data_IF_960477570476
#
_entry.id   IF_960477570476
#
_cell.length_a   1.000
_cell.length_b   1.000
_cell.length_c   1.000
_cell.angle_alpha   90.00
_cell.angle_beta   90.00
_cell.angle_gamma   90.00
#
_symmetry.space_group_name_H-M   'P 1'
#
loop_
_entity.id
_entity.type
_entity.pdbx_description
1 polymer ?
#
# COMPACT_ATOMS: atom_id res chain seq x y z
N UNK A 1 -20.96 -26.31 -10.15
CA UNK A 1 -20.13 -26.74 -9.14
C UNK A 1 -20.47 -26.30 -7.73
N UNK A 2 -20.44 -27.45 -6.90
CA UNK A 2 -20.97 -26.97 -5.38
C UNK A 2 -19.87 -26.44 -4.97
N UNK A 3 -18.64 -26.43 -4.98
CA UNK A 3 -17.57 -25.86 -4.50
C UNK A 3 -16.34 -25.79 -5.28
N UNK A 4 -15.40 -24.95 -5.02
CA UNK A 4 -14.19 -24.08 -5.83
C UNK A 4 -13.36 -23.73 -4.98
N UNK A 5 -11.72 -23.68 -5.02
CA UNK A 5 -11.03 -23.39 -4.45
C UNK A 5 -10.05 -22.46 -5.30
N UNK A 6 -9.44 -21.35 -5.19
CA UNK A 6 -8.21 -20.83 -5.73
C UNK A 6 -7.48 -20.09 -4.71
N UNK A 7 -6.16 -20.51 -4.65
CA UNK A 7 -5.10 -20.22 -4.22
C UNK A 7 -3.97 -19.08 -5.00
N UNK A 8 -3.35 -18.33 -4.32
CA UNK A 8 -2.56 -17.59 -4.74
C UNK A 8 -1.37 -17.53 -4.16
N UNK A 9 -0.07 -17.42 -4.45
CA UNK A 9 1.02 -17.01 -3.87
C UNK A 9 2.19 -15.93 -4.63
N UNK A 10 2.30 -15.10 -3.50
CA UNK A 10 3.37 -14.18 -4.41
C UNK A 10 4.78 -13.76 -3.35
N UNK A 11 5.65 -14.40 -3.91
CA UNK A 11 7.01 -14.07 -3.51
C UNK A 11 7.82 -13.26 -4.58
N UNK A 12 8.40 -12.18 -4.01
CA UNK A 12 9.41 -11.35 -5.57
C UNK A 12 10.28 -10.26 -4.31
N UNK A 13 11.85 -10.22 -5.13
CA UNK A 13 12.45 -9.75 -4.03
C UNK A 13 13.85 -9.43 -5.30
N UNK A 14 13.81 -7.69 -5.52
CA UNK A 14 14.13 -6.84 -6.43
C UNK A 14 15.41 -5.71 -5.70
N UNK A 15 16.55 -5.83 -6.46
CA UNK A 15 17.41 -5.16 -6.04
C UNK A 15 16.91 -3.89 -7.49
N UNK A 16 17.44 -2.69 -6.79
CA UNK A 16 16.93 -1.43 -8.18
C UNK A 16 18.34 -1.49 -8.96
N UNK A 17 18.56 -1.31 -9.96
CA UNK A 17 20.04 -1.68 -10.49
C UNK A 17 20.33 -0.47 -10.59
N UNK A 18 21.83 -0.10 -10.49
CA UNK A 18 22.46 1.15 -10.42
C UNK A 18 21.79 2.09 -8.92
N UNK A 19 21.13 1.40 -7.79
CA UNK A 19 20.58 2.44 -7.32
C UNK A 19 20.66 1.37 -5.64
N UNK A 20 22.07 1.07 -5.40
CA UNK A 20 22.33 -0.07 -4.26
C UNK A 20 22.28 1.37 -3.31
N UNK A 21 21.62 1.01 -1.88
CA UNK A 21 21.53 0.06 -1.30
C UNK A 21 20.00 -0.40 -1.83
N UNK A 22 18.95 0.29 -2.14
CA UNK A 22 17.15 0.56 -2.57
C UNK A 22 17.14 -1.21 -3.18
N UNK A 23 15.80 -1.35 -2.56
CA UNK A 23 15.42 -2.52 -2.85
C UNK A 23 13.91 -2.95 -2.84
N UNK A 24 13.21 -3.89 -3.51
CA UNK A 24 11.78 -4.24 -2.60
C UNK A 24 11.65 -5.75 -2.76
N UNK A 25 10.56 -6.05 -1.43
CA UNK A 25 10.72 -7.08 -0.92
C UNK A 25 8.71 -7.45 -1.10
N UNK A 26 8.60 -8.49 -1.45
CA UNK A 26 6.78 -8.41 -1.39
C UNK A 26 6.85 -10.13 -1.38
N UNK A 27 5.70 -10.72 -0.24
CA UNK A 27 5.07 -11.77 -0.27
C UNK A 27 3.80 -11.43 0.24
N UNK A 28 3.01 -12.75 0.18
CA UNK A 28 1.74 -12.66 0.00
C UNK A 28 0.87 -13.80 -0.07
N UNK A 29 -0.77 -14.15 0.09
CA UNK A 29 -1.24 -15.30 -0.27
C UNK A 29 -2.70 -14.24 -0.71
N UNK A 30 -3.06 -14.96 -2.02
CA UNK A 30 -4.80 -14.71 -1.62
C UNK A 30 -5.84 -16.10 -1.99
N UNK A 31 -6.67 -16.24 -1.43
CA UNK A 31 -7.20 -17.25 -1.41
C UNK A 31 -8.67 -17.03 -1.03
N UNK A 32 -9.08 -17.75 -2.00
CA UNK A 32 -10.59 -17.73 -2.38
C UNK A 32 -11.39 -18.92 -2.29
N UNK A 33 -12.55 -18.89 -1.82
CA UNK A 33 -13.27 -20.26 -1.53
C UNK A 33 -14.96 -20.23 -2.16
N UNK A 34 -15.07 -20.98 -2.97
CA UNK A 34 -16.75 -20.58 -3.42
C UNK A 34 -17.73 -21.50 -3.29
N UNK A 35 -18.53 -21.35 -2.63
CA UNK A 35 -19.93 -22.60 -2.52
C UNK A 35 -21.02 -22.31 -2.43
N UNK A 36 -21.46 -23.04 -3.51
CA UNK A 36 -22.99 -23.28 -4.20
C UNK A 36 -23.89 -24.63 -4.02
N UNK A 37 -24.05 -25.01 -2.72
CA UNK A 37 -24.68 -25.95 -2.68
C UNK A 37 -26.23 -26.11 -3.26
N UNK A 38 -26.95 -25.07 -3.42
CA UNK A 38 -28.39 -25.08 -3.61
C UNK A 38 -28.37 -23.91 -5.34
N UNK A 39 -29.51 -23.54 -5.81
CA UNK A 39 -29.25 -22.91 -7.42
C UNK A 39 -29.98 -21.52 -6.59
N UNK A 40 -30.43 -21.00 -5.07
CA UNK A 40 -30.90 -20.18 -4.45
C UNK A 40 -29.30 -19.76 -3.34
N UNK A 41 -28.77 -20.27 -2.97
CA UNK A 41 -27.33 -20.05 -2.25
C UNK A 41 -25.79 -20.34 -2.51
N UNK A 42 -25.50 -18.56 -2.78
CA UNK A 42 -24.04 -18.80 -2.85
C UNK A 42 -23.51 -18.28 -1.99
N UNK A 43 -22.25 -18.13 -1.28
CA UNK A 43 -21.15 -18.10 -0.66
C UNK A 43 -19.46 -17.68 -1.30
N UNK A 44 -18.99 -16.60 -0.75
CA UNK A 44 -17.64 -16.40 -1.08
C UNK A 44 -16.80 -16.28 0.02
N UNK A 45 -15.68 -17.03 0.18
CA UNK A 45 -14.85 -16.42 1.28
C UNK A 45 -13.78 -16.25 0.83
N UNK A 46 -12.86 -14.92 1.31
CA UNK A 46 -11.77 -14.34 0.43
C UNK A 46 -11.08 -13.77 1.72
N UNK A 47 -9.80 -14.56 0.82
CA UNK A 47 -8.48 -13.97 2.38
C UNK A 47 -7.15 -12.78 1.80
N UNK A 48 -6.83 -12.06 1.70
CA UNK A 48 -5.83 -11.33 1.10
C UNK A 48 -5.13 -11.01 2.09
N UNK A 49 -3.53 -11.15 2.19
CA UNK A 49 -2.53 -10.80 2.85
C UNK A 49 -1.07 -10.49 2.13
N UNK A 50 -0.85 -9.56 2.40
CA UNK A 50 0.41 -8.75 1.70
C UNK A 50 1.52 -8.24 2.31
N UNK A 51 2.49 -9.08 2.83
CA UNK A 51 3.87 -8.23 2.94
C UNK A 51 4.94 -7.25 1.87
N UNK A 52 4.80 -6.33 2.47
CA UNK A 52 5.65 -5.24 1.64
C UNK A 52 6.86 -4.73 2.08
N UNK A 53 7.77 -4.83 1.92
CA UNK A 53 9.37 -4.40 2.65
C UNK A 53 10.51 -3.35 1.36
N UNK A 54 10.35 -2.41 1.48
CA UNK A 54 11.13 -1.97 0.72
C UNK A 54 12.53 -1.18 1.23
N UNK A 55 13.71 -0.97 1.02
CA UNK A 55 14.75 0.26 1.22
C UNK A 55 14.11 1.66 -0.08
N UNK A 56 13.24 2.67 0.22
CA UNK A 56 12.93 3.11 -1.44
C UNK A 56 14.03 4.43 -1.77
N UNK A 57 14.42 4.90 -2.87
CA UNK A 57 14.97 5.59 -3.82
C UNK A 57 13.77 6.83 -4.10
N UNK A 58 14.03 8.30 -3.05
CA UNK A 58 13.61 9.31 -3.19
C UNK A 58 13.65 10.02 -4.26
N UNK A 59 14.91 9.38 -4.97
CA UNK A 59 15.23 10.16 -6.56
C UNK A 59 15.76 11.51 -6.04
N UNK A 60 15.74 12.36 -7.37
CA UNK A 60 16.77 13.31 -6.89
C UNK A 60 15.98 15.11 -6.45
N UNK A 61 16.65 15.89 -5.84
CA UNK A 61 16.29 17.59 -6.24
C UNK A 61 16.35 18.04 -7.35
N UNK A 62 15.53 19.56 -7.24
CA UNK A 62 15.06 20.21 -8.61
C UNK A 62 16.49 21.34 -8.04
N UNK A 63 17.17 21.34 -9.55
CA UNK A 63 18.13 22.45 -9.47
C UNK A 63 17.94 23.70 -10.33
N UNK A 64 17.92 25.14 -10.41
CA UNK A 64 17.69 26.33 -10.76
C UNK A 64 16.81 27.18 -10.04
N UNK A 65 16.21 27.87 -10.80
CA UNK A 65 14.85 29.21 -10.08
C UNK A 65 13.70 28.79 -10.52
N UNK A 66 12.39 28.99 -10.06
CA UNK A 66 11.22 28.83 -10.88
C UNK A 66 11.11 30.02 -11.85
N UNK A 67 10.57 30.06 -13.19
CA UNK A 67 9.85 28.23 -13.37
C UNK A 67 10.94 27.47 -14.05
N UNK A 68 12.05 27.71 -14.30
CA UNK A 68 13.02 26.61 -14.93
C UNK A 68 13.36 25.51 -14.37
N UNK A 69 13.03 24.92 -13.18
CA UNK A 69 13.67 24.48 -12.73
C UNK A 69 13.85 22.96 -12.83
N UNK A 70 15.12 22.04 -13.17
CA UNK A 70 15.28 20.79 -13.95
C UNK A 70 15.78 19.38 -12.31
N UNK A 71 15.94 18.43 -12.44
CA UNK A 71 16.14 16.91 -12.05
C UNK A 71 17.49 17.29 -12.14
N UNK A 72 18.18 17.25 -11.01
CA UNK A 72 20.08 17.18 -11.28
C UNK A 72 20.24 16.24 -11.56
N UNK A 73 21.35 16.15 -12.21
CA UNK A 73 21.67 14.63 -12.44
C UNK A 73 22.56 14.28 -11.93
N UNK A 74 23.29 12.91 -12.41
CA UNK A 74 24.25 12.36 -11.91
C UNK A 74 24.49 12.21 -10.29
N UNK A 75 23.56 12.44 -9.04
CA UNK A 75 23.07 12.55 -8.44
C UNK A 75 23.22 10.96 -7.77
N UNK A 76 24.06 10.64 -6.28
CA UNK A 76 23.88 9.51 -6.07
C UNK A 76 22.60 8.89 -5.47
N UNK A 77 22.68 7.76 -4.39
CA UNK A 77 21.38 7.25 -3.99
C UNK A 77 21.37 8.19 -2.41
N UNK A 78 20.31 8.60 -2.09
CA UNK A 78 20.53 9.55 -0.57
C UNK A 78 19.77 8.17 0.28
N UNK A 79 19.31 7.41 -0.19
CA UNK A 79 18.82 6.31 0.63
C UNK A 79 19.89 5.63 2.04
N UNK A 80 19.53 5.94 3.08
CA UNK A 80 20.23 4.92 3.76
C UNK A 80 19.79 3.31 4.07
N UNK A 81 20.98 2.59 5.09
CA UNK A 81 20.91 1.44 5.39
C UNK A 81 20.14 1.34 5.47
N UNK A 82 19.73 1.74 7.15
CA UNK A 82 18.50 1.85 8.09
C UNK A 82 17.17 2.55 6.96
N UNK A 83 17.08 3.00 5.97
CA UNK A 83 15.84 3.60 5.87
C UNK A 83 14.80 2.67 4.97
N UNK A 84 13.37 2.61 5.71
CA UNK A 84 12.77 1.64 5.01
C UNK A 84 11.42 1.90 4.76
N UNK A 85 10.54 1.44 3.73
CA UNK A 85 8.70 1.69 4.24
C UNK A 85 8.45 0.26 4.12
N UNK A 86 7.42 -0.14 4.90
CA UNK A 86 7.14 -1.30 4.78
C UNK A 86 5.41 -1.40 5.07
N UNK A 87 4.87 -2.43 4.51
CA UNK A 87 3.22 -2.43 4.60
C UNK A 87 2.82 -3.75 4.66
N UNK A 88 1.84 -3.71 5.83
CA UNK A 88 1.59 -5.28 5.78
C UNK A 88 -0.15 -5.08 6.01
N UNK A 89 -0.79 -6.04 5.29
CA UNK A 89 -2.01 -5.90 5.08
C UNK A 89 -2.63 -7.03 4.76
N UNK A 90 -3.61 -7.24 5.70
CA UNK A 90 -4.75 -8.37 5.94
C UNK A 90 -6.13 -8.21 5.79
N UNK A 91 -6.65 -8.94 4.66
CA UNK A 91 -8.19 -8.63 4.52
C UNK A 91 -8.81 -9.86 4.29
N UNK A 92 -10.34 -10.10 5.07
CA UNK A 92 -10.80 -11.28 5.04
C UNK A 92 -12.18 -11.12 4.57
N UNK A 93 -13.17 -11.40 3.72
CA UNK A 93 -14.13 -10.65 3.11
C UNK A 93 -14.98 -11.89 2.93
N UNK A 94 -16.38 -11.97 3.46
CA UNK A 94 -17.20 -13.29 2.87
C UNK A 94 -18.64 -12.26 2.36
N UNK A 95 -18.67 -12.60 1.20
CA UNK A 95 -20.16 -12.41 0.29
C UNK A 95 -20.78 -13.65 0.06
N UNK A 96 -22.24 -13.50 1.10
CA UNK A 96 -23.19 -13.96 0.56
C UNK A 96 -24.77 -13.52 -0.21
N UNK A 97 -25.18 -14.55 -0.98
CA UNK A 97 -26.48 -14.22 -1.74
C UNK A 97 -27.12 -15.09 -1.58
N UNK A 98 -28.54 -14.88 -1.30
CA UNK A 98 -29.49 -16.04 -1.74
C UNK A 98 -30.81 -15.38 -1.79
N UNK A 99 -31.32 -15.78 -3.04
CA UNK A 99 -32.39 -15.60 -3.63
C UNK A 99 -33.92 -16.48 -3.51
N UNK A 100 -34.90 -15.82 -3.00
CA UNK A 100 -36.05 -16.56 -1.91
C UNK A 100 -36.68 -16.72 -3.66
N UNK A 101 -36.58 -16.00 -4.81
CA UNK A 101 -37.59 -16.62 -6.00
C UNK A 101 -36.56 -15.84 -7.15
N UNK A 102 -37.51 -16.09 -8.44
CA UNK A 102 -37.27 -15.02 -9.35
C UNK A 102 -36.44 -13.61 -9.01
N UNK A 103 -38.21 -13.08 -8.19
CA UNK A 103 -37.71 -11.62 -8.27
C UNK A 103 -37.81 -10.89 -6.55
N UNK A 104 -36.91 -11.84 -5.92
CA UNK A 104 -36.14 -11.33 -4.63
C UNK A 104 -35.41 -11.99 -4.30
N UNK A 105 -34.33 -11.30 -4.29
CA UNK A 105 -32.68 -11.75 -3.24
C UNK A 105 -32.41 -11.19 -2.54
N UNK A 106 -31.47 -11.58 -1.90
CA UNK A 106 -30.50 -10.77 -0.75
C UNK A 106 -28.78 -11.18 -0.93
N UNK A 107 -28.26 -9.92 -0.84
CA UNK A 107 -26.82 -9.85 -1.12
C UNK A 107 -26.43 -9.24 0.66
N UNK A 108 -25.29 -9.78 0.85
CA UNK A 108 -24.49 -9.16 2.01
C UNK A 108 -23.17 -9.88 2.16
N UNK A 109 -21.97 -8.32 1.91
CA UNK A 109 -20.87 -8.43 2.04
C UNK A 109 -20.30 -7.85 3.42
N UNK A 110 -19.19 -8.88 3.69
CA UNK A 110 -18.40 -8.38 5.25
C UNK A 110 -17.42 -8.50 5.30
N UNK A 111 -16.58 -7.44 5.06
CA UNK A 111 -15.25 -7.43 5.51
C UNK A 111 -14.55 -6.60 6.55
N UNK A 112 -13.52 -7.40 7.20
CA UNK A 112 -12.87 -7.33 7.93
C UNK A 112 -11.05 -6.92 7.70
N UNK A 113 -10.18 -6.00 7.89
CA UNK A 113 -8.85 -5.83 7.75
C UNK A 113 -8.49 -4.91 8.43
N UNK A 114 -6.91 -5.48 8.23
CA UNK A 114 -6.02 -4.44 9.33
C UNK A 114 -5.16 -3.89 7.99
N UNK A 115 -3.98 -2.79 8.24
CA UNK A 115 -2.99 -2.16 7.43
C UNK A 115 -2.37 -1.90 8.32
N UNK A 116 -1.17 -2.35 8.22
CA UNK A 116 0.22 -1.65 9.15
C UNK A 116 1.25 -1.30 7.98
N UNK A 117 0.97 0.15 8.05
CA UNK A 117 2.06 0.68 7.44
C UNK A 117 3.32 1.52 8.33
N UNK A 118 4.33 1.86 7.95
CA UNK A 118 5.19 2.66 8.43
C UNK A 118 6.71 2.81 7.41
N UNK A 119 7.61 4.03 7.68
CA UNK A 119 8.39 4.48 6.68
C UNK A 119 9.82 5.18 7.73
N UNK A 120 10.26 5.05 7.46
CA UNK A 120 12.06 6.00 7.51
C UNK A 120 12.64 5.87 6.41
N UNK A 121 12.66 7.13 5.63
CA UNK A 121 13.51 7.57 4.06
C UNK A 121 13.81 8.79 4.46
N UNK A 122 14.71 8.63 3.65
CA UNK A 122 16.38 10.01 3.77
C UNK A 122 16.15 10.10 2.20
N UNK A 123 15.97 11.91 1.80
CA UNK A 123 15.76 12.19 0.16
C UNK A 123 16.97 13.88 0.74
N UNK A 124 17.56 13.97 -0.77
CA UNK A 124 18.12 15.57 -0.46
C UNK A 124 17.36 16.74 -1.02
N UNK A 125 17.07 17.40 -0.14
CA UNK A 125 16.59 18.42 -0.51
C UNK A 125 16.82 19.51 -1.67
N UNK A 126 18.71 19.56 -1.51
CA UNK A 126 19.08 20.65 -2.30
C UNK A 126 20.85 20.07 -2.04
N UNK A 127 21.71 20.76 -3.15
CA UNK A 127 23.19 20.61 -2.61
C UNK A 127 23.51 21.74 -2.36
N UNK A 128 24.62 21.47 -1.21
CA UNK A 128 25.68 23.02 -0.75
C UNK A 128 26.29 23.70 -1.71
N UNK A 129 26.46 24.55 -1.64
CA UNK A 129 27.28 25.31 -2.79
C UNK A 129 28.85 24.96 -2.81
N UNK A 130 29.34 23.52 -1.83
CA UNK A 130 30.48 23.29 -1.73
C UNK A 130 31.09 22.76 -3.31
N UNK A 131 32.72 22.49 -3.11
CA UNK A 131 33.63 22.44 -4.46
C UNK A 131 32.99 20.79 -4.73
N UNK A 132 32.54 20.73 -5.98
CA UNK A 132 31.83 19.72 -6.53
C UNK A 132 33.82 18.27 -6.99
N UNK A 133 33.41 17.19 -6.50
CA UNK A 133 34.39 16.20 -6.55
C UNK A 133 34.77 16.51 -7.88
N UNK A 134 36.34 15.93 -8.29
CA UNK A 134 36.74 16.16 -9.26
C UNK A 134 36.07 15.16 -10.52
N UNK A 135 35.27 14.01 -9.86
CA UNK A 135 34.54 13.38 -11.01
C UNK A 135 32.80 14.06 -11.15
N UNK A 136 32.68 15.35 -10.62
CA UNK A 136 31.75 16.04 -10.84
C UNK A 136 30.53 15.89 -10.08
N UNK A 137 30.97 14.84 -9.24
CA UNK A 137 29.62 14.38 -7.83
C UNK A 137 29.64 15.62 -6.93
N UNK A 138 28.54 15.43 -6.72
CA UNK A 138 28.42 16.62 -5.11
C UNK A 138 28.95 16.00 -3.96
N UNK A 139 29.73 16.70 -3.53
CA UNK A 139 30.51 16.07 -1.72
C UNK A 139 29.55 16.66 -0.38
N UNK A 140 28.51 17.40 -0.74
CA UNK A 140 28.05 17.17 0.53
C UNK A 140 26.41 17.98 -0.29
N UNK A 141 25.22 17.41 0.10
CA UNK A 141 23.76 17.42 -0.47
C UNK A 141 23.43 17.71 1.05
N UNK A 142 22.28 18.42 1.17
CA UNK A 142 20.89 18.28 2.46
C UNK A 142 20.09 17.46 2.45
N UNK A 143 20.22 16.91 3.31
CA UNK A 143 20.11 15.34 3.46
C UNK A 143 18.32 16.20 4.49
N UNK A 144 17.30 15.61 4.21
CA UNK A 144 16.08 15.32 4.64
C UNK A 144 15.31 14.16 5.49
N UNK A 145 15.10 13.64 6.50
CA UNK A 145 14.75 12.89 6.66
C UNK A 145 12.72 12.50 7.43
N UNK A 146 12.41 11.81 6.39
CA UNK A 146 10.87 11.72 6.63
C UNK A 146 10.47 10.57 7.71
N UNK A 147 9.56 10.37 8.06
CA UNK A 147 9.27 9.04 9.03
C UNK A 147 7.65 8.91 9.72
N UNK A 148 6.85 8.07 9.48
CA UNK A 148 5.86 8.04 9.98
C UNK A 148 5.43 6.33 10.22
N UNK A 149 4.24 6.74 10.99
CA UNK A 149 3.52 4.81 11.15
C UNK A 149 2.32 5.11 11.28
N UNK A 150 1.50 3.99 10.67
CA UNK A 150 0.05 4.07 10.68
C UNK A 150 -0.95 2.95 10.81
N UNK A 151 -1.42 2.94 11.75
CA UNK A 151 -2.41 1.72 11.85
C UNK A 151 -3.59 1.49 11.54
N UNK A 152 -4.29 0.65 10.81
CA UNK A 152 -5.80 0.71 10.28
C UNK A 152 -6.46 -0.39 10.48
N UNK A 153 -7.58 -0.46 11.51
CA UNK A 153 -8.29 -1.81 11.60
C UNK A 153 -9.75 -0.79 11.09
N UNK A 154 -10.28 -2.02 10.61
CA UNK A 154 -11.85 -1.75 9.89
C UNK A 154 -12.69 -2.80 9.69
N UNK A 155 -13.51 -2.52 9.99
CA UNK A 155 -14.91 -3.18 9.56
C UNK A 155 -16.21 -3.12 8.62
N UNK A 156 -16.51 -4.00 7.75
CA UNK A 156 -17.86 -2.78 6.44
C UNK A 156 -18.05 -3.83 6.60
N UNK A 157 -19.82 -3.70 6.65
CA UNK A 157 -21.03 -4.62 5.95
C UNK A 157 -22.01 -3.84 5.67
N UNK A 158 -22.25 -4.80 4.54
CA UNK A 158 -23.36 -4.19 3.63
C UNK A 158 -24.38 -5.74 2.90
N UNK A 159 -25.74 -4.46 3.31
CA UNK A 159 -26.81 -5.78 2.73
C UNK A 159 -27.48 -4.90 1.82
N UNK A 160 -27.86 -5.31 0.62
CA UNK A 160 -28.93 -5.27 -0.42
C UNK A 160 -29.63 -6.35 -0.54
N UNK A 161 -31.34 -5.41 -0.39
CA UNK A 161 -32.33 -6.66 -1.04
C UNK A 161 -33.21 -6.06 -2.19
N UNK A 162 -33.10 -6.61 -3.11
CA UNK A 162 -33.42 -6.40 -4.50
C UNK A 162 -34.64 -7.46 -5.12
N UNK A 163 -35.73 -6.33 -5.24
CA UNK A 163 -37.26 -6.83 -5.74
C UNK A 163 -37.45 -5.99 -7.19
N UNK A 164 -38.05 -7.43 -7.71
CA UNK A 164 -38.34 -6.74 -8.95
C UNK A 164 -40.04 -7.47 -9.08
N UNK A 165 -40.53 -6.27 -9.61
CA UNK A 165 -42.19 -5.91 -9.39
C UNK A 165 -41.97 -5.58 -10.91
N UNK A 166 -44.03 -6.26 -11.38
CA UNK A 166 -44.50 -5.71 -12.60
C UNK A 166 -45.37 -4.43 -11.74
N UNK A 167 -45.50 -2.99 -12.09
CA UNK A 167 -46.02 -2.41 -11.56
C UNK A 167 -47.07 -1.40 -12.76
N UNK A 168 -48.68 -1.38 -13.05
CA UNK A 168 -49.18 -1.18 -14.24
C UNK A 168 -48.90 -1.31 -15.34
N UNK A 169 -48.32 -2.63 -15.59
CA UNK A 169 -47.59 -3.24 -16.50
C UNK A 169 -45.99 -2.75 -17.28
N UNK A 170 -45.55 -2.21 -16.03
CA UNK A 170 -44.04 -1.65 -16.49
C UNK A 170 -43.45 -2.59 -15.01
N UNK A 171 -41.79 -2.95 -15.54
CA UNK A 171 -40.85 -3.45 -14.80
C UNK A 171 -40.16 -2.90 -14.22
N UNK A 172 -40.18 -2.71 -12.66
CA UNK A 172 -39.47 -1.94 -11.45
C UNK A 172 -38.69 -3.13 -10.45
N UNK A 173 -37.27 -2.22 -10.82
CA UNK A 173 -36.46 -3.44 -9.80
C UNK A 173 -36.33 -1.91 -8.78
N UNK A 174 -36.49 -2.50 -7.65
CA UNK A 174 -36.28 -2.11 -5.94
C UNK A 174 -35.11 -2.31 -5.52
N UNK A 175 -34.05 -1.62 -4.96
CA UNK A 175 -33.12 -1.78 -4.21
C UNK A 175 -32.88 -1.08 -2.98
N UNK A 176 -33.22 -2.08 -1.35
CA UNK A 176 -33.11 -1.62 -0.48
C UNK A 176 -31.78 -1.91 -0.27
N UNK A 177 -30.83 -0.85 0.57
CA UNK A 177 -29.65 -0.85 1.67
C UNK A 177 -29.30 -0.48 2.32
N UNK A 178 -28.37 -1.45 3.34
CA UNK A 178 -28.17 -1.30 5.14
C UNK A 178 -26.58 -1.31 4.60
N UNK A 179 -26.07 -0.11 5.14
CA UNK A 179 -24.73 -0.30 5.15
C UNK A 179 -24.16 0.07 6.72
N UNK A 180 -23.17 -0.53 7.13
CA UNK A 180 -22.44 -0.29 8.38
C UNK A 180 -20.70 -0.32 7.95
N UNK A 181 -20.41 0.43 8.87
CA UNK A 181 -18.83 0.73 8.61
C UNK A 181 -18.15 1.27 10.59
N UNK A 182 -17.27 0.24 10.68
CA UNK A 182 -16.33 0.89 11.52
C UNK A 182 -14.90 1.02 11.33
N UNK A 183 -14.22 1.51 11.77
CA UNK A 183 -12.99 1.97 11.52
C UNK A 183 -12.25 2.74 12.45
N UNK A 184 -10.69 2.42 12.60
CA UNK A 184 -9.88 2.73 13.96
C UNK A 184 -8.70 3.13 12.96
N UNK A 185 -8.35 4.29 13.31
CA UNK A 185 -6.86 4.74 12.52
C UNK A 185 -6.26 5.38 14.03
N UNK A 186 -4.82 5.07 14.07
CA UNK A 186 -3.67 5.55 14.70
C UNK A 186 -2.33 5.69 14.33
N UNK A 187 -1.94 6.87 14.38
CA UNK A 187 -1.03 7.23 13.42
C UNK A 187 0.32 8.22 14.76
N UNK A 188 1.95 7.65 14.13
CA UNK A 188 2.80 8.38 15.26
C UNK A 188 3.78 8.46 14.10
N UNK A 189 4.86 8.60 14.88
CA UNK A 189 6.40 8.88 14.40
C UNK A 189 7.46 7.85 15.24
N UNK A 190 7.91 8.06 14.55
CA UNK A 190 8.73 7.03 15.53
C UNK A 190 10.01 7.80 16.37
N UNK A 191 10.30 7.86 17.59
CA UNK A 191 11.25 8.55 17.78
C UNK A 191 12.64 8.60 17.06
N UNK A 192 12.88 9.86 17.26
CA UNK A 192 14.14 10.16 16.67
C UNK A 192 15.38 10.57 17.43
N UNK A 193 16.65 9.58 17.59
CA UNK A 193 17.54 10.21 18.40
C UNK A 193 19.02 10.88 17.20
N UNK A 194 18.26 12.15 17.63
CA UNK A 194 19.71 12.83 16.10
C UNK A 194 20.99 12.70 17.18
N UNK A 195 21.86 11.83 16.85
CA UNK A 195 23.37 11.26 17.42
C UNK A 195 24.39 12.00 16.55
N UNK A 196 24.35 13.04 15.91
CA UNK A 196 25.24 13.85 15.24
C UNK A 196 26.08 12.37 14.36
N UNK A 197 25.15 11.30 13.84
CA UNK A 197 26.25 10.79 13.10
C UNK A 197 26.18 10.81 11.40
N UNK A 198 27.73 10.31 11.25
CA UNK A 198 28.58 10.50 9.89
C UNK A 198 27.62 10.05 8.88
N UNK A 199 27.23 10.68 7.88
CA UNK A 199 26.72 10.24 6.84
C UNK A 199 27.91 9.48 5.88
N UNK A 200 27.67 8.49 5.10
CA UNK A 200 28.66 7.87 4.23
C UNK A 200 28.26 7.76 3.24
N UNK A 201 28.88 8.69 1.76
CA UNK A 201 28.31 8.83 0.77
C UNK A 201 28.74 7.28 -0.38
N UNK A 202 28.10 7.11 -1.20
CA UNK A 202 28.10 6.12 -2.13
C UNK A 202 29.77 5.93 -2.42
N UNK A 203 30.43 6.93 -2.72
CA UNK A 203 31.61 6.33 -2.90
C UNK A 203 33.07 6.04 -1.61
N UNK A 204 32.58 5.73 -0.37
CA UNK A 204 33.19 5.68 0.90
C UNK A 204 33.42 6.72 1.85
N UNK A 205 33.15 8.09 0.68
CA UNK A 205 33.35 9.47 1.84
C UNK A 205 32.78 9.51 3.41
N UNK A 206 33.19 9.48 4.42
CA UNK A 206 32.08 10.10 5.55
C UNK A 206 32.24 11.43 5.51
N UNK A 207 31.03 12.24 5.67
CA UNK A 207 30.95 13.05 5.87
C UNK A 207 30.08 13.73 7.12
N UNK A 208 31.36 14.88 7.88
CA UNK A 208 30.65 14.86 9.55
C UNK A 208 29.63 15.96 9.85
#
# INVERSE_FOLDING_TARGET
EELAVRVNLLTAKEDIPDRAPTYRERQGAAISGFYNPTEEFEMTLDYYGLDAKDNPDLGTYLEGSVPNRKPAKNVPVYAQDEDFQESDVDTFTARLKYRFNSDLRITNITRKGTSDNGYVVTGANSRTTGAKDPNGVYTTASLSTHQGWQEVDYVANQTNLFINQTIGGMEHEFIVSAEYTDHSVLNGVYASTSSGQNCTTGNGTTLN
#
